data_IF_335510970872
#
_entry.id   IF_335510970872
#
_cell.length_a   1.000
_cell.length_b   1.000
_cell.length_c   1.000
_cell.angle_alpha   90.00
_cell.angle_beta   90.00
_cell.angle_gamma   90.00
#
_symmetry.space_group_name_H-M   'P 1'
#
loop_
_entity.id
_entity.type
_entity.pdbx_description
1 polymer ?
#
# COMPACT_ATOMS: atom_id res chain seq x y z
N UNK A 1 -3.33 18.73 -20.00
CA UNK A 1 -1.72 18.49 -20.51
C UNK A 1 -1.39 17.79 -22.03
N UNK A 2 -1.72 18.65 -22.80
CA UNK A 2 -1.73 18.15 -24.32
C UNK A 2 -0.57 17.76 -25.03
N UNK A 3 0.90 18.06 -24.68
CA UNK A 3 1.89 17.78 -25.25
C UNK A 3 2.40 16.69 -24.91
N UNK A 4 2.40 16.37 -23.47
CA UNK A 4 3.07 15.19 -22.77
C UNK A 4 4.49 15.35 -22.52
N UNK A 5 4.55 16.25 -22.34
CA UNK A 5 6.58 16.71 -22.32
C UNK A 5 6.63 17.24 -21.55
N UNK A 6 7.65 17.74 -20.66
CA UNK A 6 8.34 18.16 -19.36
C UNK A 6 9.63 18.84 -19.55
N UNK A 7 9.81 20.37 -19.71
CA UNK A 7 11.00 20.77 -19.60
C UNK A 7 11.61 21.15 -18.65
N UNK A 8 13.14 20.70 -18.10
CA UNK A 8 13.85 20.81 -16.20
C UNK A 8 15.31 20.79 -17.04
N UNK A 9 16.21 22.04 -17.16
CA UNK A 9 17.20 23.05 -16.72
C UNK A 9 17.73 22.47 -18.42
N UNK A 10 16.65 23.24 -19.54
CA UNK A 10 17.03 23.35 -20.77
C UNK A 10 16.95 21.65 -21.47
N UNK A 11 16.48 20.93 -20.99
CA UNK A 11 16.39 19.22 -21.47
C UNK A 11 14.60 18.99 -21.58
N UNK A 12 14.40 19.03 -22.44
CA UNK A 12 13.17 18.16 -22.80
C UNK A 12 12.84 16.49 -22.97
N UNK A 13 12.08 16.44 -21.97
CA UNK A 13 11.34 14.91 -21.68
C UNK A 13 10.25 14.86 -22.16
N UNK A 14 10.21 13.76 -23.06
CA UNK A 14 8.84 13.26 -23.75
C UNK A 14 8.39 11.61 -22.93
N UNK A 15 7.15 11.73 -23.07
CA UNK A 15 6.45 10.75 -22.26
C UNK A 15 6.56 9.19 -23.23
N UNK A 16 7.02 8.45 -22.34
CA UNK A 16 7.48 6.97 -22.94
C UNK A 16 8.74 6.95 -23.62
N UNK A 17 9.21 7.67 -24.06
CA UNK A 17 11.09 8.08 -24.67
C UNK A 17 11.51 8.11 -24.21
N UNK A 18 11.98 8.95 -23.16
CA UNK A 18 12.47 9.05 -22.02
C UNK A 18 12.66 8.79 -20.61
N UNK A 19 13.68 8.36 -20.31
CA UNK A 19 14.01 7.66 -18.77
C UNK A 19 14.06 8.86 -17.75
N UNK A 20 13.53 8.89 -16.52
CA UNK A 20 13.83 9.34 -15.34
C UNK A 20 14.12 8.51 -14.39
N UNK A 21 15.47 8.63 -13.45
CA UNK A 21 15.35 7.97 -11.93
C UNK A 21 15.00 8.75 -10.93
N UNK A 22 14.50 8.57 -9.63
CA UNK A 22 14.29 9.21 -8.65
C UNK A 22 15.13 8.41 -7.42
N UNK A 23 15.91 9.00 -7.16
CA UNK A 23 16.39 7.93 -5.39
C UNK A 23 15.43 9.52 -4.45
N UNK A 24 14.63 8.87 -4.16
CA UNK A 24 13.74 9.47 -2.79
C UNK A 24 14.36 9.56 -1.64
N UNK A 25 15.67 9.20 -1.29
CA UNK A 25 16.43 9.67 -0.03
C UNK A 25 16.56 11.12 -0.18
N UNK A 26 18.14 11.37 -1.32
CA UNK A 26 18.42 12.29 -1.50
C UNK A 26 17.89 13.48 -2.01
N UNK A 27 16.47 13.19 -2.92
CA UNK A 27 15.49 14.17 -3.82
C UNK A 27 16.27 14.58 -5.08
N UNK A 28 17.79 13.78 -5.72
CA UNK A 28 18.31 13.63 -6.95
C UNK A 28 17.26 12.92 -7.78
N UNK A 29 17.58 13.79 -9.15
CA UNK A 29 16.66 13.04 -10.39
C UNK A 29 17.75 12.79 -11.33
N UNK A 30 17.71 11.54 -11.73
CA UNK A 30 18.73 11.93 -13.36
C UNK A 30 17.69 11.35 -14.11
N UNK A 31 18.63 12.21 -15.54
CA UNK A 31 17.97 12.32 -16.72
C UNK A 31 18.69 10.89 -17.51
N UNK A 32 18.74 9.59 -17.10
CA UNK A 32 18.80 8.48 -17.61
C UNK A 32 17.77 7.29 -16.86
N UNK A 33 18.04 5.88 -17.54
CA UNK A 33 17.51 4.24 -16.68
C UNK A 33 18.78 4.45 -16.03
N UNK A 34 18.59 4.24 -14.51
CA UNK A 34 19.69 3.39 -13.94
C UNK A 34 19.39 2.44 -13.20
N UNK A 35 19.96 1.32 -13.44
CA UNK A 35 19.64 -0.22 -12.98
C UNK A 35 19.02 -0.29 -11.17
N UNK A 36 18.08 -0.86 -11.12
CA UNK A 36 17.65 -0.78 -9.71
C UNK A 36 18.29 -2.07 -9.17
N UNK A 37 18.74 -2.60 -7.99
CA UNK A 37 19.64 -4.36 -7.81
C UNK A 37 17.82 -4.45 -6.74
N UNK A 38 17.33 -5.88 -6.79
CA UNK A 38 16.39 -6.18 -6.01
C UNK A 38 17.14 -6.80 -4.53
N UNK A 39 16.53 -6.06 -3.19
CA UNK A 39 17.14 -5.92 -2.03
C UNK A 39 17.03 -7.53 -1.96
N UNK A 40 18.46 -7.94 -1.13
CA UNK A 40 18.73 -9.40 -0.79
C UNK A 40 17.74 -9.57 0.44
N UNK A 41 17.02 -8.90 1.39
CA UNK A 41 16.41 -9.35 2.25
C UNK A 41 14.43 -9.22 1.74
N UNK A 42 14.01 -8.36 0.74
CA UNK A 42 12.99 -8.83 0.25
C UNK A 42 12.84 -9.64 -0.24
N UNK A 43 14.03 -10.39 -1.24
CA UNK A 43 14.12 -11.66 -1.94
C UNK A 43 14.12 -12.37 -0.89
N UNK A 44 15.09 -12.75 0.02
CA UNK A 44 14.64 -13.28 1.08
C UNK A 44 13.68 -13.78 1.88
N UNK A 45 13.11 -12.52 2.30
CA UNK A 45 12.06 -12.70 3.32
C UNK A 45 10.49 -13.07 2.58
N UNK A 46 10.00 -12.25 1.63
CA UNK A 46 9.21 -12.52 0.61
C UNK A 46 8.75 -13.55 -0.25
N UNK A 47 10.00 -13.83 -1.31
CA UNK A 47 9.78 -14.84 -2.15
C UNK A 47 10.54 -16.00 -1.56
N UNK A 48 11.34 -16.23 -0.43
CA UNK A 48 11.95 -17.20 -0.09
C UNK A 48 13.54 -17.56 -0.95
N UNK A 49 13.96 -16.75 -1.58
CA UNK A 49 15.26 -17.24 -1.70
C UNK A 49 15.89 -17.72 -1.08
N UNK A 50 16.69 -18.81 -1.73
CA UNK A 50 17.86 -19.66 -0.94
C UNK A 50 18.78 -18.59 -1.10
N UNK A 51 19.31 -18.10 -2.24
CA UNK A 51 20.51 -17.42 -2.41
C UNK A 51 20.49 -16.36 -1.65
N UNK A 52 19.47 -15.56 -1.62
CA UNK A 52 19.27 -13.88 -0.68
C UNK A 52 19.91 -14.52 0.37
N UNK A 53 19.15 -15.75 1.10
CA UNK A 53 18.69 -15.95 2.70
C UNK A 53 20.69 -16.63 3.06
N UNK A 54 21.51 -16.79 2.15
CA UNK A 54 22.40 -16.80 2.50
C UNK A 54 23.33 -15.57 2.69
N UNK A 55 23.40 -14.44 2.08
CA UNK A 55 23.71 -13.09 1.72
C UNK A 55 24.42 -12.88 3.24
N UNK A 56 25.22 -12.19 4.16
CA UNK A 56 25.51 -11.58 4.70
C UNK A 56 24.57 -10.13 5.24
N UNK A 57 24.12 -9.74 4.15
CA UNK A 57 22.84 -8.54 4.58
C UNK A 57 22.25 -9.32 5.30
N UNK A 58 21.43 -10.17 4.55
CA UNK A 58 20.16 -10.91 5.19
C UNK A 58 20.05 -11.53 6.42
N UNK A 59 21.68 -12.04 6.56
CA UNK A 59 22.26 -12.61 7.89
C UNK A 59 22.20 -11.57 9.08
N UNK A 60 22.79 -10.72 8.54
CA UNK A 60 22.99 -9.23 9.55
C UNK A 60 21.81 -8.97 10.00
N UNK A 61 20.96 -8.73 8.91
CA UNK A 61 19.60 -8.28 9.33
C UNK A 61 19.34 -9.02 10.28
N UNK A 62 18.35 -10.25 9.91
CA UNK A 62 17.89 -10.94 10.70
C UNK A 62 18.77 -10.75 12.40
N UNK A 63 19.98 -11.15 12.20
CA UNK A 63 20.13 -11.33 13.81
C UNK A 63 19.85 -9.71 14.58
N UNK A 64 19.94 -9.05 13.62
CA UNK A 64 20.15 -7.46 14.41
C UNK A 64 18.46 -7.37 14.97
N UNK A 65 17.31 -7.88 13.99
CA UNK A 65 16.47 -8.11 14.43
C UNK A 65 15.81 -9.10 15.33
N UNK A 66 16.45 -10.11 15.87
CA UNK A 66 16.41 -10.98 17.18
C UNK A 66 16.91 -10.39 18.07
N UNK A 67 18.15 -9.40 17.84
CA UNK A 67 18.73 -8.73 19.41
C UNK A 67 17.41 -7.58 19.73
N UNK A 68 17.27 -7.02 18.51
CA UNK A 68 16.03 -5.75 18.88
C UNK A 68 14.46 -6.74 19.20
N UNK A 69 14.12 -7.62 19.01
CA UNK A 69 13.47 -8.45 19.58
C UNK A 69 13.50 -8.62 21.09
N UNK A 70 14.41 -8.84 22.09
CA UNK A 70 14.81 -8.94 23.13
C UNK A 70 14.62 -8.23 23.70
N UNK A 71 14.98 -7.32 23.78
CA UNK A 71 15.52 -5.63 24.38
C UNK A 71 13.98 -4.86 24.46
N UNK A 72 13.39 -5.01 23.26
CA UNK A 72 12.48 -3.68 22.76
C UNK A 72 11.72 -3.98 23.85
N UNK A 73 10.75 -3.64 24.17
CA UNK A 73 9.48 -2.38 25.01
C UNK A 73 8.37 -2.25 24.51
N UNK A 74 8.24 -1.94 23.38
CA UNK A 74 7.67 -1.51 22.66
C UNK A 74 7.05 -2.59 21.48
N UNK A 75 5.91 -2.57 21.49
CA UNK A 75 5.34 -3.74 20.23
C UNK A 75 5.41 -2.36 18.74
N UNK A 76 5.80 -2.99 17.59
CA UNK A 76 5.79 -2.85 16.91
C UNK A 76 4.84 -3.20 15.48
N UNK A 77 3.88 -2.59 15.43
CA UNK A 77 2.43 -2.62 14.97
C UNK A 77 2.49 -2.02 13.13
N UNK A 78 1.70 -2.80 12.29
CA UNK A 78 1.75 -2.03 11.05
C UNK A 78 0.87 -1.09 10.79
N UNK A 79 0.94 -0.11 9.48
CA UNK A 79 -0.27 0.26 8.87
C UNK A 79 -0.70 -0.03 7.51
N UNK A 80 -1.34 -1.31 7.67
CA UNK A 80 -1.52 -1.94 6.50
C UNK A 80 -3.20 -1.92 6.02
N UNK A 81 -3.50 -1.90 4.92
CA UNK A 81 -4.98 -1.73 4.22
C UNK A 81 -4.84 -2.94 3.16
N UNK A 82 -4.58 -3.95 3.07
CA UNK A 82 -4.54 -5.05 2.14
C UNK A 82 -3.85 -6.08 2.50
N UNK A 83 -4.29 -7.10 2.19
CA UNK A 83 -3.53 -8.66 2.72
C UNK A 83 -2.66 -8.39 2.38
N UNK A 84 -1.89 -8.35 1.25
CA UNK A 84 -0.21 -8.58 0.62
C UNK A 84 0.51 -7.37 1.28
N UNK A 85 0.14 -6.44 2.19
CA UNK A 85 0.66 -5.22 2.82
C UNK A 85 0.93 -6.02 4.53
N UNK A 86 0.16 -6.53 4.72
CA UNK A 86 -0.09 -7.85 5.69
C UNK A 86 0.69 -8.32 6.03
N UNK A 87 0.50 -9.35 4.70
CA UNK A 87 1.80 -10.55 4.87
C UNK A 87 3.23 -10.29 4.81
N UNK A 88 3.30 -9.37 4.06
CA UNK A 88 4.21 -8.21 3.77
C UNK A 88 5.01 -8.09 5.29
N UNK A 89 4.44 -6.94 5.95
CA UNK A 89 4.85 -6.58 7.40
C UNK A 89 4.73 -8.26 8.15
N UNK A 90 4.06 -8.66 8.16
CA UNK A 90 3.89 -9.71 9.47
C UNK A 90 5.67 -10.70 8.68
N UNK A 91 5.84 -10.74 7.95
CA UNK A 91 7.18 -11.38 7.61
C UNK A 91 8.44 -10.23 7.99
N UNK A 92 7.95 -9.24 7.61
CA UNK A 92 9.03 -8.03 8.32
C UNK A 92 9.09 -8.50 10.11
N UNK A 93 7.76 -9.09 10.51
CA UNK A 93 8.67 -9.57 12.10
C UNK A 93 7.12 -8.42 12.83
N UNK A 94 5.97 -7.99 11.84
CA UNK A 94 5.34 -6.95 12.67
C UNK A 94 4.34 -7.75 13.75
N UNK A 95 3.75 -7.09 14.48
CA UNK A 95 3.05 -7.45 16.00
C UNK A 95 1.42 -7.67 15.56
N UNK A 96 1.15 -7.22 14.33
CA UNK A 96 -0.43 -6.75 14.04
C UNK A 96 -0.79 -5.46 13.32
N UNK A 97 -1.62 -4.97 13.26
CA UNK A 97 -2.42 -3.89 12.22
C UNK A 97 -2.70 -3.02 13.55
N UNK A 98 -2.00 -1.69 13.65
CA UNK A 98 -2.02 -0.54 14.42
C UNK A 98 -3.16 0.19 13.97
N UNK A 99 -3.35 0.68 12.22
CA UNK A 99 -4.18 1.02 11.55
C UNK A 99 -4.53 0.30 10.45
N UNK A 100 -5.59 0.05 10.01
CA UNK A 100 -6.07 -0.31 9.22
C UNK A 100 -7.51 0.28 8.60
N UNK A 101 -7.10 1.50 7.31
CA UNK A 101 -8.19 2.11 6.90
C UNK A 101 -8.78 1.65 5.48
N UNK A 102 -10.22 1.55 5.89
CA UNK A 102 -11.35 1.13 5.29
C UNK A 102 -11.89 1.91 4.07
N UNK A 103 -10.56 3.16 3.85
CA UNK A 103 -11.74 4.21 2.65
C UNK A 103 -10.43 3.96 1.75
N UNK A 104 -9.30 3.37 1.95
CA UNK A 104 -8.57 2.77 0.84
C UNK A 104 -9.12 1.58 0.10
N UNK A 105 -9.66 0.77 0.70
CA UNK A 105 -10.83 -0.15 0.52
C UNK A 105 -12.04 0.47 -0.83
N UNK A 106 -12.37 1.31 -1.05
CA UNK A 106 -13.04 2.02 -1.92
C UNK A 106 -12.93 2.27 -2.69
N UNK A 107 -11.85 2.80 -3.05
CA UNK A 107 -11.05 3.87 -4.00
C UNK A 107 -10.47 3.03 -5.12
N UNK A 108 -10.82 1.63 -5.26
CA UNK A 108 -10.31 0.78 -6.06
C UNK A 108 -11.44 0.08 -6.78
N UNK A 109 -11.52 0.50 -8.64
CA UNK A 109 -12.50 0.00 -9.64
C UNK A 109 -13.94 0.16 -9.45
N UNK A 110 -14.64 -0.58 -9.70
CA UNK A 110 -16.00 -0.39 -9.69
C UNK A 110 -16.44 -0.30 -8.15
N UNK A 111 -15.64 -0.58 -6.68
CA UNK A 111 -16.22 0.03 -5.99
C UNK A 111 -16.46 1.49 -5.88
N UNK A 112 -15.61 2.01 -6.12
CA UNK A 112 -15.69 3.75 -6.57
C UNK A 112 -17.46 4.34 -6.58
N UNK A 113 -17.70 3.42 -7.58
CA UNK A 113 -18.96 3.76 -8.16
C UNK A 113 -19.73 3.28 -6.98
N UNK A 114 -19.81 2.28 -6.44
CA UNK A 114 -20.76 2.01 -5.33
C UNK A 114 -20.73 2.71 -4.06
N UNK A 115 -19.71 2.96 -4.03
CA UNK A 115 -19.52 4.94 -3.19
C UNK A 115 -20.00 5.66 -3.29
N UNK A 116 -20.01 6.39 -4.53
CA UNK A 116 -20.78 7.68 -5.26
C UNK A 116 -22.23 7.58 -5.36
N UNK A 117 -22.93 6.23 -5.72
CA UNK A 117 -24.22 5.92 -5.94
C UNK A 117 -24.61 5.98 -4.18
N UNK A 118 -24.01 5.27 -3.07
CA UNK A 118 -24.60 5.83 -1.32
C UNK A 118 -24.39 7.27 -1.75
N UNK A 119 -23.39 8.41 -1.88
CA UNK A 119 -23.21 9.49 -1.69
C UNK A 119 -24.65 10.05 -2.02
N UNK A 120 -24.89 9.95 -3.33
CA UNK A 120 -25.78 10.60 -4.60
C UNK A 120 -27.09 9.89 -3.88
N UNK A 121 -27.28 9.11 -3.08
CA UNK A 121 -29.14 8.64 -2.57
C UNK A 121 -29.40 9.56 -1.81
N UNK A 122 -30.79 9.86 -2.61
CA UNK A 122 -31.77 10.94 -1.72
C UNK A 122 -32.35 9.93 -0.92
N UNK A 123 -32.81 8.84 -0.77
CA UNK A 123 -34.00 8.03 -0.24
C UNK A 123 -32.79 6.34 0.53
N UNK A 124 -33.33 6.21 2.23
CA UNK A 124 -32.30 5.25 2.71
C UNK A 124 -32.25 4.67 2.03
N UNK A 125 -33.70 3.34 1.70
CA UNK A 125 -33.50 2.41 0.45
C UNK A 125 -32.78 2.46 -0.36
N UNK A 126 -32.50 3.28 -1.07
CA UNK A 126 -31.35 3.49 -2.42
C UNK A 126 -29.96 3.19 -1.72
N UNK A 127 -29.50 4.30 -0.97
CA UNK A 127 -28.57 3.93 -0.09
C UNK A 127 -28.54 2.76 0.70
N UNK A 128 -29.06 1.89 1.15
CA UNK A 128 -29.02 0.89 2.05
C UNK A 128 -28.92 -0.14 0.38
N UNK A 129 -29.23 -0.26 -0.51
CA UNK A 129 -28.88 -1.39 -1.85
C UNK A 129 -27.57 -0.60 -2.26
N UNK A 130 -26.99 0.68 -1.98
CA UNK A 130 -25.74 0.72 -2.31
C UNK A 130 -25.21 0.59 -1.34
N UNK A 131 -25.00 0.25 -0.25
CA UNK A 131 -24.47 -0.11 0.62
C UNK A 131 -24.17 -1.42 0.64
N UNK A 132 -25.59 -2.58 0.32
CA UNK A 132 -25.20 -3.75 -0.11
C UNK A 132 -24.10 -3.70 -1.44
N UNK A 133 -24.42 -3.20 -2.01
CA UNK A 133 -22.59 -3.83 -2.62
C UNK A 133 -21.31 -3.53 -2.62
N UNK A 134 -21.28 -2.60 -1.48
CA UNK A 134 -19.91 -2.33 -0.84
C UNK A 134 -19.65 -3.72 -0.04
N UNK A 135 -20.81 -4.23 0.54
CA UNK A 135 -20.27 -5.06 1.54
C UNK A 135 -19.69 -6.55 1.15
N UNK A 136 -20.09 -7.27 0.14
CA UNK A 136 -19.25 -8.42 -0.29
C UNK A 136 -17.54 -8.46 -0.36
N UNK A 137 -16.86 -6.85 -0.65
CA UNK A 137 -16.14 -6.25 -1.18
C UNK A 137 -15.32 -6.05 0.35
N UNK A 138 -15.46 -5.52 1.07
CA UNK A 138 -15.43 -5.21 2.37
C UNK A 138 -14.83 -6.71 3.18
N UNK A 139 -15.70 -7.40 2.97
CA UNK A 139 -15.55 -8.53 4.09
C UNK A 139 -14.94 -9.41 2.95
N UNK A 140 -14.60 -9.64 1.90
CA UNK A 140 -13.51 -10.68 1.48
C UNK A 140 -12.09 -9.43 1.82
N UNK A 141 -11.97 -8.59 1.81
CA UNK A 141 -10.70 -8.15 2.00
C UNK A 141 -10.52 -8.06 3.66
N UNK A 142 -11.35 -8.35 4.15
CA UNK A 142 -11.50 -8.09 5.72
C UNK A 142 -10.80 -9.59 6.05
N UNK A 143 -11.47 -10.36 4.65
CA UNK A 143 -11.11 -12.26 5.38
C UNK A 143 -9.60 -12.17 4.58
N UNK A 144 -9.40 -11.62 3.82
CA UNK A 144 -7.58 -11.52 3.40
C UNK A 144 -6.64 -11.14 4.63
N UNK A 145 -6.51 -9.97 4.95
CA UNK A 145 -6.46 -9.34 5.97
C UNK A 145 -6.41 -10.36 7.04
N UNK A 146 -6.96 -11.08 7.62
CA UNK A 146 -7.69 -11.82 9.10
C UNK A 146 -6.85 -12.95 8.84
N UNK A 147 -7.28 -13.29 7.65
CA UNK A 147 -5.91 -14.93 6.87
C UNK A 147 -4.54 -14.55 6.96
N UNK A 148 -4.12 -13.48 6.31
CA UNK A 148 -2.73 -13.33 6.85
C UNK A 148 -2.28 -12.72 7.81
N UNK A 149 -2.92 -12.28 8.98
CA UNK A 149 -2.56 -11.83 10.35
C UNK A 149 -2.10 -13.17 11.26
N UNK A 150 -2.66 -14.19 10.71
CA UNK A 150 -2.46 -15.62 11.50
C UNK A 150 -2.61 -15.93 12.87
N UNK A 151 -3.78 -14.68 13.59
CA UNK A 151 -3.70 -14.65 14.74
C UNK A 151 -3.55 -13.50 15.54
N UNK A 152 -2.79 -12.39 14.83
CA UNK A 152 -2.18 -10.98 15.26
C UNK A 152 -3.62 -10.38 15.60
N UNK A 153 -3.42 -9.20 16.57
CA UNK A 153 -4.83 -8.08 16.78
C UNK A 153 -4.11 -7.12 15.24
N UNK A 154 -5.70 -6.82 14.85
CA UNK A 154 -5.83 -5.58 14.03
C UNK A 154 -6.84 -4.52 14.56
N UNK A 155 -5.98 -3.46 13.97
CA UNK A 155 -7.29 -2.06 14.81
C UNK A 155 -7.87 -1.79 13.45
N UNK A 156 -9.08 -1.64 13.26
CA UNK A 156 -9.89 -0.96 11.80
C UNK A 156 -10.57 -0.01 12.46
N UNK A 157 -10.02 1.35 11.54
CA UNK A 157 -10.66 2.34 11.73
C UNK A 157 -11.58 2.42 10.48
N UNK A 158 -12.92 2.88 10.83
CA UNK A 158 -14.46 3.02 10.28
C UNK A 158 -13.97 4.37 9.42
N UNK A 159 -14.69 4.56 8.22
CA UNK A 159 -14.82 5.90 7.10
C UNK A 159 -14.46 7.06 8.27
N UNK A 160 -13.18 7.86 8.11
CA UNK A 160 -12.63 8.53 8.51
C UNK A 160 -13.13 10.19 7.28
N UNK A 161 -12.75 9.91 5.80
CA UNK A 161 -12.48 11.14 5.02
C UNK A 161 -13.32 11.69 4.83
N UNK A 162 -13.61 13.28 4.53
CA UNK A 162 -15.10 13.68 3.75
C UNK A 162 -15.60 13.23 2.71
N UNK A 163 -16.81 13.04 2.23
CA UNK A 163 -18.07 12.50 1.28
C UNK A 163 -17.00 12.72 0.14
N UNK A 164 -16.56 14.19 -0.06
CA UNK A 164 -16.49 14.53 -1.37
C UNK A 164 -14.94 14.15 -2.04
N UNK A 165 -14.36 13.47 -1.16
CA UNK A 165 -13.43 12.57 -1.78
C UNK A 165 -13.33 11.62 -2.67
N UNK A 166 -14.40 11.08 -2.27
CA UNK A 166 -15.03 9.96 -3.56
C UNK A 166 -15.16 10.50 -4.55
N UNK A 167 -15.92 11.76 -5.02
CA UNK A 167 -16.30 12.53 -6.03
C UNK A 167 -15.51 12.54 -7.12
N UNK A 168 -15.61 12.85 -8.13
CA UNK A 168 -14.83 13.18 -9.30
C UNK A 168 -14.00 14.53 -9.10
N UNK A 169 -12.96 14.50 -9.30
CA UNK A 169 -12.26 15.48 -9.21
C UNK A 169 -11.66 16.26 -10.30
N UNK A 170 -12.98 16.80 -11.06
CA UNK A 170 -12.61 17.03 -12.28
C UNK A 170 -12.11 18.59 -12.57
N UNK A 171 -10.51 18.48 -13.67
CA UNK A 171 -9.99 19.20 -14.35
C UNK A 171 -10.22 18.16 -15.65
N UNK A 172 -10.83 17.99 -16.38
CA UNK A 172 -11.37 17.51 -17.45
C UNK A 172 -10.29 18.52 -18.50
#
# INVERSE_FOLDING_TARGET
YRAKTMSVNGAIFREGENYLSIDGTSGTVYADQLLNAPSEIIQGLLHGDKIAQKTETYRNFNQLLDWCAKVTRMSVRTNADTPEQVENAVAFGASGIGLCRTEHMFFEGDRIDAMREMILARKADDRQKALAKLLPYQKSDFVGIFKALKGKPATIRLLDPPLHEFLPQDHA
#
